data_IF_251118260889
#
_entry.id   IF_251118260889
#
_cell.length_a   1.000
_cell.length_b   1.000
_cell.length_c   1.000
_cell.angle_alpha   90.00
_cell.angle_beta   90.00
_cell.angle_gamma   90.00
#
_symmetry.space_group_name_H-M   'P 1'
#
loop_
_entity.id
_entity.type
_entity.pdbx_description
1 polymer ?
#
# COMPACT_ATOMS: atom_id res chain seq x y z
N UNK A 1 3.01 40.04 -15.27
CA UNK A 1 2.94 39.78 -14.05
C UNK A 1 4.26 38.37 -13.98
N UNK A 2 5.22 38.71 -13.11
CA UNK A 2 6.63 37.27 -13.11
C UNK A 2 5.56 36.81 -12.11
N UNK A 3 5.26 35.68 -12.58
CA UNK A 3 4.53 34.45 -11.37
C UNK A 3 5.97 34.07 -10.95
N UNK A 4 6.09 33.95 -9.51
CA UNK A 4 7.33 33.57 -9.27
C UNK A 4 6.80 31.68 -8.88
N UNK A 5 7.39 31.15 -9.32
CA UNK A 5 7.19 29.55 -9.26
C UNK A 5 7.09 29.43 -7.64
N UNK A 6 6.03 28.76 -6.62
CA UNK A 6 6.05 28.16 -5.51
C UNK A 6 7.25 27.61 -4.93
N UNK A 7 7.98 27.93 -4.13
CA UNK A 7 9.49 27.05 -3.43
C UNK A 7 9.22 25.69 -3.34
N UNK A 8 7.84 24.76 -2.83
CA UNK A 8 7.38 23.77 -2.76
C UNK A 8 7.45 22.91 -3.92
N UNK A 9 7.45 23.63 -5.29
CA UNK A 9 6.83 23.05 -6.61
C UNK A 9 8.29 22.74 -7.25
N UNK A 10 9.29 23.54 -6.73
CA UNK A 10 10.50 23.41 -7.51
C UNK A 10 11.67 22.32 -6.03
N UNK A 11 11.08 21.80 -4.85
CA UNK A 11 11.48 20.87 -4.67
C UNK A 11 10.93 19.36 -4.74
N UNK A 12 9.73 19.38 -5.08
CA UNK A 12 8.92 18.59 -6.34
C UNK A 12 9.73 17.64 -6.99
N UNK A 13 10.41 18.91 -7.90
CA UNK A 13 10.95 19.33 -9.22
C UNK A 13 12.58 18.58 -8.82
N UNK A 14 13.09 19.40 -7.95
CA UNK A 14 14.34 18.46 -7.73
C UNK A 14 14.35 16.98 -7.36
N UNK A 15 13.85 16.47 -6.33
CA UNK A 15 13.22 15.28 -5.94
C UNK A 15 13.61 14.38 -7.31
N UNK A 16 12.82 14.49 -7.97
CA UNK A 16 12.44 13.28 -9.44
C UNK A 16 13.94 13.30 -9.98
N UNK A 17 14.86 14.25 -10.11
CA UNK A 17 16.46 13.96 -10.64
C UNK A 17 16.51 12.17 -10.22
N UNK A 18 17.02 11.74 -11.31
CA UNK A 18 17.58 10.41 -11.24
C UNK A 18 16.85 9.54 -11.57
N UNK A 19 15.66 9.30 -11.13
CA UNK A 19 14.17 8.50 -10.96
C UNK A 19 13.80 7.37 -12.41
N UNK A 20 14.39 7.81 -13.55
CA UNK A 20 13.87 7.38 -14.48
C UNK A 20 14.62 5.87 -14.97
N UNK A 21 15.14 5.77 -13.96
CA UNK A 21 16.02 3.62 -14.53
C UNK A 21 14.49 2.43 -13.85
N UNK A 22 13.50 3.17 -13.90
CA UNK A 22 12.49 2.24 -13.49
C UNK A 22 11.82 1.05 -14.26
N UNK A 23 12.56 1.29 -15.83
CA UNK A 23 12.45 0.83 -17.05
C UNK A 23 10.77 0.71 -17.35
N UNK A 24 10.26 2.10 -17.37
CA UNK A 24 9.20 2.41 -17.20
C UNK A 24 9.20 3.69 -18.07
N UNK A 25 8.03 4.08 -19.08
CA UNK A 25 7.60 5.64 -19.45
C UNK A 25 7.08 6.22 -18.28
N UNK A 26 7.54 7.50 -18.13
CA UNK A 26 6.63 8.70 -17.22
C UNK A 26 6.46 7.66 -15.90
N UNK A 27 7.11 7.34 -14.81
CA UNK A 27 7.00 6.63 -13.40
C UNK A 27 6.41 7.33 -12.44
N UNK A 28 4.94 6.87 -11.73
CA UNK A 28 4.57 7.68 -11.09
C UNK A 28 4.64 6.40 -9.61
N UNK A 29 5.20 6.78 -8.32
CA UNK A 29 4.85 5.99 -7.22
C UNK A 29 3.54 6.35 -6.86
N UNK A 30 2.72 4.70 -6.89
CA UNK A 30 1.79 4.70 -5.81
C UNK A 30 1.82 3.82 -4.38
N UNK A 31 1.91 4.48 -3.61
CA UNK A 31 1.19 4.15 -2.46
C UNK A 31 0.07 3.27 -2.23
N UNK A 32 0.55 1.76 -2.14
CA UNK A 32 -0.45 1.11 -1.77
C UNK A 32 -0.65 0.43 -0.30
N UNK A 33 -1.54 0.26 0.65
CA UNK A 33 -1.99 -0.21 1.90
C UNK A 33 -2.47 -1.70 1.35
N UNK A 34 -2.12 -2.72 2.73
CA UNK A 34 -3.13 -3.78 2.64
C UNK A 34 -4.22 -4.29 2.84
N UNK A 35 -5.32 -4.75 2.62
CA UNK A 35 -5.78 -4.36 3.53
C UNK A 35 -6.34 -6.05 3.32
N UNK A 36 -7.37 -6.60 4.73
CA UNK A 36 -7.73 -7.91 4.45
C UNK A 36 -9.47 -7.72 4.46
N UNK A 37 -10.04 -8.56 3.67
CA UNK A 37 -11.36 -8.25 3.09
C UNK A 37 -11.76 -9.30 3.92
N UNK A 38 -12.89 -9.57 4.89
CA UNK A 38 -13.19 -10.60 5.55
C UNK A 38 -14.57 -11.25 5.16
N UNK A 39 -15.10 -12.65 5.86
CA UNK A 39 -16.37 -12.93 4.86
C UNK A 39 -16.01 -13.53 3.02
N UNK A 40 -15.60 -14.22 3.03
CA UNK A 40 -15.31 -14.48 1.93
C UNK A 40 -15.79 -16.11 2.23
N UNK A 41 -16.41 -16.62 1.30
CA UNK A 41 -16.95 -17.63 1.24
C UNK A 41 -15.65 -18.85 0.51
N UNK A 42 -15.63 -20.22 1.80
CA UNK A 42 -14.14 -21.12 1.65
C UNK A 42 -14.42 -21.31 -0.23
N UNK A 43 -15.34 -21.72 -0.95
CA UNK A 43 -15.71 -22.12 -1.96
C UNK A 43 -14.85 -21.35 -2.80
N UNK A 44 -14.44 -20.02 -2.75
CA UNK A 44 -13.66 -18.99 -3.58
C UNK A 44 -12.67 -19.14 -3.37
N UNK A 45 -11.87 -18.43 -4.44
CA UNK A 45 -9.82 -17.88 -3.99
C UNK A 45 -10.21 -17.12 -2.58
N UNK A 46 -9.33 -17.39 -1.82
CA UNK A 46 -8.74 -16.31 -0.59
C UNK A 46 -7.57 -16.99 -0.25
N UNK A 47 -7.20 -15.94 0.78
CA UNK A 47 -5.64 -16.21 1.00
C UNK A 47 -5.30 -16.85 2.44
N UNK A 48 -6.25 -16.85 3.34
CA UNK A 48 -6.31 -17.71 4.37
C UNK A 48 -7.20 -17.24 5.52
N UNK A 49 -7.56 -18.40 6.47
CA UNK A 49 -8.32 -17.98 7.76
C UNK A 49 -8.01 -17.48 9.17
N UNK A 50 -9.09 -16.69 9.82
CA UNK A 50 -8.40 -16.35 10.73
C UNK A 50 -9.68 -16.63 12.14
N UNK A 51 -9.56 -17.01 13.20
CA UNK A 51 -9.97 -17.65 14.00
C UNK A 51 -10.88 -16.57 14.85
N UNK A 52 -11.92 -16.49 15.34
CA UNK A 52 -12.25 -15.30 16.25
C UNK A 52 -13.32 -15.55 17.15
N UNK A 53 -13.43 -16.20 18.28
CA UNK A 53 -14.16 -16.31 19.29
C UNK A 53 -15.82 -15.76 19.52
N UNK A 54 -16.19 -16.97 19.19
CA UNK A 54 -17.63 -16.89 18.66
C UNK A 54 -17.90 -15.23 19.97
N UNK A 55 -18.21 -15.18 21.16
CA UNK A 55 -18.96 -14.35 22.17
C UNK A 55 -18.29 -13.30 22.75
N UNK A 56 -16.36 -13.36 22.03
CA UNK A 56 -15.59 -12.01 22.63
C UNK A 56 -14.83 -11.63 20.79
N UNK A 57 -15.23 -11.09 19.91
CA UNK A 57 -14.55 -11.33 19.15
C UNK A 57 -13.42 -10.55 19.20
N UNK A 58 -13.10 -9.56 19.87
CA UNK A 58 -11.70 -9.19 19.89
C UNK A 58 -10.47 -10.10 20.74
N UNK A 59 -10.91 -11.43 20.49
CA UNK A 59 -9.96 -12.59 20.92
C UNK A 59 -9.79 -13.11 19.08
N UNK A 60 -9.09 -13.02 18.45
CA UNK A 60 -8.81 -13.42 17.46
C UNK A 60 -7.33 -14.20 16.77
N UNK A 61 -7.02 -15.18 16.15
CA UNK A 61 -5.63 -15.48 15.39
C UNK A 61 -6.24 -15.53 14.38
N UNK A 62 -4.60 -15.36 13.84
CA UNK A 62 -4.29 -15.13 12.41
C UNK A 62 -3.97 -16.67 11.70
N UNK A 63 -3.99 -17.74 12.35
CA UNK A 63 -3.64 -18.92 11.89
C UNK A 63 -4.68 -20.16 12.84
N UNK A 64 -4.38 -21.27 12.52
CA UNK A 64 -4.69 -22.54 12.83
C UNK A 64 -3.55 -22.50 14.47
N UNK A 65 -2.23 -22.26 13.96
CA UNK A 65 -1.20 -22.94 15.02
C UNK A 65 -1.25 -21.78 16.52
N UNK A 66 -1.02 -20.27 16.00
CA UNK A 66 -1.94 -19.35 17.42
C UNK A 66 -2.82 -19.79 17.97
N UNK A 67 -3.95 -20.18 17.42
CA UNK A 67 -5.51 -20.88 17.94
C UNK A 67 -4.80 -21.73 18.99
N UNK A 68 -3.84 -22.89 18.07
CA UNK A 68 -3.62 -23.92 19.03
C UNK A 68 -2.77 -23.78 20.88
N UNK A 69 -1.94 -22.79 20.35
CA UNK A 69 -1.04 -22.40 21.12
C UNK A 69 -1.67 -21.81 22.78
N UNK A 70 -2.62 -20.37 21.65
CA UNK A 70 -4.03 -19.99 22.71
C UNK A 70 -4.47 -21.21 23.63
N UNK A 71 -5.01 -22.60 23.03
CA UNK A 71 -5.93 -23.54 23.41
C UNK A 71 -4.64 -24.14 24.73
N UNK A 72 -3.94 -24.44 25.17
CA UNK A 72 -2.87 -24.71 25.71
C UNK A 72 -2.89 -23.85 26.69
N UNK A 73 -2.94 -22.77 26.46
CA UNK A 73 -2.46 -21.42 27.50
C UNK A 73 -3.38 -21.53 29.00
N UNK A 74 -2.86 -20.83 29.99
CA UNK A 74 -3.63 -20.56 31.02
C UNK A 74 -4.96 -19.38 30.77
N UNK A 75 -4.61 -18.93 29.89
CA UNK A 75 -5.50 -17.83 29.54
C UNK A 75 -6.82 -18.81 28.19
N UNK A 76 -6.50 -19.66 27.65
CA UNK A 76 -7.35 -20.40 26.71
C UNK A 76 -8.06 -21.79 27.47
N UNK A 77 -7.44 -22.20 28.22
CA UNK A 77 -7.27 -23.17 28.67
C UNK A 77 -9.26 -23.88 29.10
N UNK A 78 -9.65 -23.01 29.00
CA UNK A 78 -10.96 -23.56 29.22
C UNK A 78 -11.61 -23.15 28.02
N UNK A 79 -11.77 -22.51 26.97
CA UNK A 79 -11.95 -22.49 25.44
C UNK A 79 -11.71 -24.04 24.91
N UNK A 80 -12.40 -24.28 23.97
CA UNK A 80 -12.25 -24.85 22.62
C UNK A 80 -12.40 -24.36 21.05
N UNK A 81 -11.59 -25.79 20.21
CA UNK A 81 -11.91 -24.85 18.71
C UNK A 81 -13.01 -24.41 18.20
N UNK A 82 -13.82 -25.09 18.94
CA UNK A 82 -15.50 -25.08 18.76
C UNK A 82 -16.12 -23.79 18.70
N UNK A 83 -15.70 -23.18 19.80
CA UNK A 83 -16.37 -21.83 20.09
C UNK A 83 -15.83 -20.95 19.69
N UNK A 84 -14.58 -20.68 18.20
CA UNK A 84 -14.17 -19.90 17.16
C UNK A 84 -14.87 -20.30 16.24
N UNK A 85 -14.75 -19.55 15.52
CA UNK A 85 -15.82 -19.25 13.57
C UNK A 85 -14.27 -18.80 13.14
N UNK A 86 -14.24 -19.83 12.18
CA UNK A 86 -13.42 -19.70 10.92
C UNK A 86 -13.92 -18.89 9.87
N UNK A 87 -12.96 -18.05 9.82
CA UNK A 87 -13.37 -16.65 8.99
C UNK A 87 -12.34 -16.59 7.77
N UNK A 88 -12.65 -16.56 6.70
CA UNK A 88 -12.17 -16.76 5.53
C UNK A 88 -11.78 -15.66 4.91
N UNK A 89 -10.35 -14.93 4.42
CA UNK A 89 -10.32 -13.45 4.09
C UNK A 89 -9.27 -13.67 2.45
N UNK A 90 -9.59 -12.44 1.79
CA UNK A 90 -8.87 -12.06 1.06
C UNK A 90 -7.66 -10.62 1.00
N UNK A 91 -5.98 -10.86 0.22
CA UNK A 91 -6.24 -9.38 0.99
C UNK A 91 -5.79 -9.20 -0.57
N UNK A 92 -5.47 -7.50 -0.79
CA UNK A 92 -5.66 -7.01 -1.72
C UNK A 92 -4.96 -5.69 -1.36
N UNK A 93 -3.75 -5.43 -2.27
CA UNK A 93 -3.32 -4.20 -2.74
C UNK A 93 -4.04 -3.29 -3.10
N UNK A 94 -4.31 -2.02 -1.69
CA UNK A 94 -5.40 -0.93 -2.17
C UNK A 94 -4.82 0.47 -2.73
N UNK A 95 -4.58 1.36 -3.79
CA UNK A 95 -3.88 2.39 -4.05
C UNK A 95 -4.81 3.73 -3.09
N UNK A 96 -3.50 4.39 -1.94
CA UNK A 96 -4.08 5.22 -1.29
C UNK A 96 -3.52 6.56 -1.56
N UNK A 97 -2.46 6.94 -2.36
CA UNK A 97 -2.34 8.35 -2.97
C UNK A 97 -1.27 7.64 -4.10
N UNK A 98 -0.50 8.76 -4.73
CA UNK A 98 0.41 8.81 -5.08
C UNK A 98 1.32 9.93 -5.21
N UNK A 99 2.33 9.57 -5.86
CA UNK A 99 4.11 10.55 -5.68
C UNK A 99 4.66 10.73 -6.89
N UNK A 100 5.13 11.83 -7.44
CA UNK A 100 6.09 12.16 -8.52
C UNK A 100 7.00 11.55 -7.81
N UNK A 101 7.53 11.77 -7.07
CA UNK A 101 9.16 11.43 -6.34
C UNK A 101 9.10 9.94 -5.53
N UNK A 102 10.02 9.25 -5.67
CA UNK A 102 10.48 8.05 -4.94
C UNK A 102 10.90 8.13 -3.58
N UNK A 103 11.52 9.57 -3.21
CA UNK A 103 11.55 9.57 -2.07
C UNK A 103 10.63 10.58 -1.12
N UNK A 104 9.38 10.88 -1.97
CA UNK A 104 8.02 11.54 -1.03
C UNK A 104 7.21 9.81 -0.66
N UNK A 105 7.55 9.26 -1.81
CA UNK A 105 6.68 7.77 -1.43
C UNK A 105 7.17 7.44 -0.20
N UNK A 106 8.73 7.21 -0.41
CA UNK A 106 8.83 6.30 0.90
C UNK A 106 9.39 7.01 1.98
N UNK A 107 9.27 8.49 2.09
CA UNK A 107 8.99 9.30 3.57
C UNK A 107 7.24 9.03 3.73
N UNK A 108 6.55 8.91 3.03
CA UNK A 108 5.19 8.67 2.95
C UNK A 108 4.63 7.12 4.00
N UNK A 109 5.90 6.19 3.32
CA UNK A 109 5.52 5.12 4.11
C UNK A 109 6.40 4.75 5.39
N UNK A 110 7.64 5.13 5.23
CA UNK A 110 8.46 5.16 6.64
C UNK A 110 7.62 5.79 7.89
N UNK A 111 7.57 4.63 8.84
CA UNK A 111 6.84 3.78 10.35
C UNK A 111 5.15 3.62 9.89
N UNK A 112 4.75 3.40 8.99
CA UNK A 112 3.45 2.54 8.53
C UNK A 112 3.81 0.94 8.23
N UNK A 113 3.00 0.28 9.12
CA UNK A 113 3.01 -1.15 8.80
C UNK A 113 1.96 -1.35 7.97
N UNK A 114 2.29 -2.81 6.61
CA UNK A 114 1.44 -2.93 5.97
C UNK A 114 1.25 -2.30 4.85
N UNK A 115 2.34 -0.93 4.80
CA UNK A 115 2.39 -0.32 2.72
C UNK A 115 3.40 -0.97 2.46
N UNK A 116 3.24 -0.72 1.09
CA UNK A 116 4.48 -0.91 0.31
C UNK A 116 3.96 0.64 -0.85
N UNK A 117 5.40 0.64 -1.65
CA UNK A 117 5.18 1.20 -2.73
C UNK A 117 5.88 0.94 -4.30
N UNK A 118 4.97 1.37 -4.95
CA UNK A 118 4.17 0.12 -6.50
C UNK A 118 4.69 1.19 -7.72
N UNK A 119 5.54 1.05 -8.34
CA UNK A 119 5.91 2.03 -9.71
C UNK A 119 4.66 2.02 -10.71
N UNK A 120 4.02 2.94 -11.17
CA UNK A 120 2.84 2.79 -12.16
C UNK A 120 3.79 3.60 -13.61
N UNK A 121 2.98 2.85 -14.74
CA UNK A 121 3.02 3.81 -15.73
C UNK A 121 2.43 5.17 -16.04
N UNK A 122 2.57 6.27 -16.08
CA UNK A 122 1.38 7.36 -16.45
C UNK A 122 1.39 7.38 -18.21
N UNK A 123 1.81 6.23 -18.81
CA UNK A 123 1.79 6.34 -20.39
C UNK A 123 0.66 7.13 -20.81
N UNK A 124 -0.75 6.58 -20.57
CA UNK A 124 -2.04 6.87 -21.02
C UNK A 124 -2.68 8.04 -20.22
N UNK A 125 -1.68 8.14 -19.44
CA UNK A 125 -2.23 9.90 -18.71
C UNK A 125 -2.09 11.00 -19.27
N UNK A 126 -2.57 11.62 -19.46
CA UNK A 126 -2.20 13.24 -20.46
C UNK A 126 -1.80 14.35 -19.26
N UNK A 127 -2.56 13.90 -18.29
CA UNK A 127 -2.66 14.99 -17.19
C UNK A 127 -1.56 14.64 -16.51
N UNK A 128 -0.69 13.73 -15.91
CA UNK A 128 0.47 13.22 -15.29
C UNK A 128 1.69 13.26 -15.92
N UNK A 129 0.84 12.85 -17.15
CA UNK A 129 2.61 13.52 -18.49
C UNK A 129 2.71 14.76 -17.98
N UNK A 130 1.61 15.90 -18.66
CA UNK A 130 1.89 17.23 -18.24
C UNK A 130 2.20 17.65 -17.39
N UNK A 131 2.23 17.03 -16.16
CA UNK A 131 2.63 17.42 -15.15
C UNK A 131 4.36 17.24 -15.01
N UNK A 132 4.17 16.26 -14.65
CA UNK A 132 5.84 15.41 -14.68
C UNK A 132 6.40 16.34 -16.05
N UNK A 133 6.03 16.67 -16.81
CA UNK A 133 6.73 17.92 -18.12
C UNK A 133 7.11 19.17 -17.53
N UNK A 134 6.28 19.45 -16.94
CA UNK A 134 6.57 20.62 -16.28
C UNK A 134 7.11 20.35 -15.40
N UNK A 135 7.28 19.69 -14.43
CA UNK A 135 8.19 19.49 -13.17
C UNK A 135 9.65 19.53 -13.27
N UNK A 136 10.10 18.58 -14.53
CA UNK A 136 11.57 18.58 -15.41
C UNK A 136 11.55 19.68 -16.20
N UNK A 137 11.04 20.76 -16.64
CA UNK A 137 11.14 21.69 -17.47
C UNK A 137 12.21 22.74 -16.25
N UNK A 138 10.97 22.52 -14.91
CA UNK A 138 11.93 23.58 -13.89
C UNK A 138 13.30 23.15 -13.81
N UNK A 139 13.49 21.75 -13.76
CA UNK A 139 15.08 21.54 -13.11
C UNK A 139 15.87 21.72 -14.90
N UNK A 140 15.24 22.08 -16.25
CA UNK A 140 16.09 22.10 -17.26
C UNK A 140 16.35 20.90 -17.79
N UNK A 141 16.30 19.78 -17.04
CA UNK A 141 15.49 18.59 -18.06
C UNK A 141 14.48 17.79 -18.81
N UNK A 142 14.48 18.70 -20.08
CA UNK A 142 13.38 18.67 -20.92
C UNK A 142 14.09 17.41 -21.79
N UNK A 143 13.68 16.12 -21.60
CA UNK A 143 13.82 14.79 -22.27
C UNK A 143 13.00 15.68 -23.39
N UNK A 144 13.54 15.55 -24.74
CA UNK A 144 13.37 15.47 -25.65
C UNK A 144 13.34 14.23 -26.47
N UNK A 145 12.11 13.46 -26.21
CA UNK A 145 11.72 12.20 -27.25
C UNK A 145 10.67 12.37 -28.55
#
# INVERSE_FOLDING_TARGET
MNTQIPQSIINIANAMKGQNNHGTSYPIYAVQRLIKEYGIDPDYEHDDATYVLKDEPDISFDNEDELKEYLVSEEGKDNKKSDFDECFYRERWETETFFFSKKAAEEFINNRAGMRFYVISAWDNHELKAIRELLLSINGDSEHY
#
